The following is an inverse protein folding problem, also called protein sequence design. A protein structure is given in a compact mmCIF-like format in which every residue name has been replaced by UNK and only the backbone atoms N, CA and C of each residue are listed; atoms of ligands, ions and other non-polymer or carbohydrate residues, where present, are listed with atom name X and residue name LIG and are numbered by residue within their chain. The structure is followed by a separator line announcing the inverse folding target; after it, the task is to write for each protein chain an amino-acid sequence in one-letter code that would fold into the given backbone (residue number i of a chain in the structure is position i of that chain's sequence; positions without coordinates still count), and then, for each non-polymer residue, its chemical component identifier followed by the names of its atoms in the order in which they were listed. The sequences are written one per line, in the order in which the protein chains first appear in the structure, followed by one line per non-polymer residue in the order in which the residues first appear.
data_IF_296594911001
#
_entry.id   IF_296594911001
#
_cell.length_a   1.000
_cell.length_b   1.000
_cell.length_c   1.000
_cell.angle_alpha   90.00
_cell.angle_beta   90.00
_cell.angle_gamma   90.00
#
_symmetry.space_group_name_H-M   'P 1'
#
loop_
_entity.id
_entity.type
_entity.pdbx_description
1 polymer ?
#
# COMPACT_ATOMS: atom_id res chain seq x y z
N UNK A 1 -24.21 14.21 -14.74
CA UNK A 1 -24.81 13.67 -15.39
C UNK A 1 -25.05 12.06 -15.65
N UNK A 2 -26.17 11.15 -15.72
CA UNK A 2 -25.70 9.71 -15.42
C UNK A 2 -24.72 9.52 -16.89
N UNK A 3 -24.42 8.49 -16.50
CA UNK A 3 -23.09 7.39 -17.35
C UNK A 3 -23.67 6.21 -17.62
N UNK A 4 -24.01 5.75 -19.28
CA UNK A 4 -24.00 4.58 -19.69
C UNK A 4 -23.24 3.49 -19.82
N UNK A 5 -22.57 2.69 -19.57
CA UNK A 5 -21.19 1.71 -19.76
C UNK A 5 -22.04 0.81 -20.54
N UNK A 6 -23.01 0.28 -21.44
CA UNK A 6 -23.67 -0.59 -22.69
C UNK A 6 -23.98 -1.66 -21.77
N UNK A 7 -24.45 -1.57 -20.04
CA UNK A 7 -24.99 -2.37 -19.62
C UNK A 7 -25.47 -1.80 -18.36
N UNK A 8 -25.07 -0.88 -18.00
CA UNK A 8 -25.33 -0.32 -16.42
C UNK A 8 -25.63 1.21 -16.82
N UNK A 9 -26.27 1.84 -16.51
CA UNK A 9 -26.79 3.41 -15.98
C UNK A 9 -26.24 3.82 -14.30
N UNK A 10 -25.65 4.73 -14.48
CA UNK A 10 -24.83 4.92 -13.02
C UNK A 10 -24.70 6.79 -13.29
N UNK A 11 -25.44 7.36 -12.29
CA UNK A 11 -25.66 8.33 -12.02
C UNK A 11 -27.15 8.91 -12.35
N UNK A 12 -27.92 10.40 -11.76
CA UNK A 12 -28.79 11.01 -11.99
C UNK A 12 -29.37 10.91 -13.19
N UNK A 13 -31.35 10.04 -13.29
CA UNK A 13 -31.78 10.46 -13.90
C UNK A 13 -32.86 10.99 -13.92
N UNK A 14 -33.61 12.04 -14.13
CA UNK A 14 -34.66 12.80 -13.34
C UNK A 14 -34.95 12.55 -12.27
N UNK A 15 -35.91 12.01 -11.18
CA UNK A 15 -36.22 11.86 -9.92
C UNK A 15 -35.55 10.33 -9.50
N UNK A 16 -34.68 9.59 -10.44
CA UNK A 16 -34.25 8.58 -10.19
C UNK A 16 -32.73 8.34 -9.99
N UNK A 17 -32.01 7.94 -9.54
CA UNK A 17 -30.33 7.78 -8.85
C UNK A 17 -30.09 6.43 -9.37
N UNK A 18 -29.46 6.09 -10.77
CA UNK A 18 -29.06 4.81 -10.78
C UNK A 18 -27.74 4.52 -10.13
N UNK A 19 -27.50 3.47 -9.84
CA UNK A 19 -26.11 2.87 -9.89
C UNK A 19 -26.13 0.93 -9.96
N UNK A 20 -24.99 1.21 -10.15
CA UNK A 20 -24.24 -0.94 -10.48
C UNK A 20 -23.79 -0.87 -9.00
N UNK A 21 -24.89 -2.39 -8.92
CA UNK A 21 -24.68 -3.32 -7.87
C UNK A 21 -24.11 -4.86 -8.37
N UNK A 22 -23.18 -4.81 -8.22
CA UNK A 22 -22.60 -6.59 -8.78
C UNK A 22 -22.99 -5.92 -9.95
N UNK A 23 -23.64 -7.34 -10.68
CA UNK A 23 -24.26 -7.39 -11.96
C UNK A 23 -25.64 -6.97 -11.83
N UNK A 24 -26.28 -6.14 -11.14
CA UNK A 24 -27.53 -5.50 -11.23
C UNK A 24 -27.62 -4.21 -11.11
N UNK A 25 -28.85 -3.60 -11.65
CA UNK A 25 -29.26 -1.99 -12.08
C UNK A 25 -30.17 -1.52 -10.87
N UNK A 26 -29.72 -1.05 -9.68
CA UNK A 26 -30.14 -0.56 -8.69
C UNK A 26 -30.74 0.90 -9.08
N UNK A 27 -31.97 1.04 -8.85
CA UNK A 27 -32.67 2.02 -8.89
C UNK A 27 -33.40 2.83 -7.86
N UNK A 28 -33.10 4.44 -7.37
CA UNK A 28 -33.39 4.47 -5.91
C UNK A 28 -33.83 5.97 -6.30
N UNK A 29 -34.68 6.59 -5.89
CA UNK A 29 -35.62 7.66 -5.63
C UNK A 29 -34.01 8.78 -5.22
N UNK A 30 -34.27 9.86 -5.92
CA UNK A 30 -33.26 11.29 -5.38
C UNK A 30 -33.24 11.55 -3.70
N UNK A 31 -32.36 11.75 -3.16
CA UNK A 31 -32.88 12.63 -2.01
C UNK A 31 -33.62 13.47 -1.81
N UNK A 32 -34.76 14.02 -1.14
CA UNK A 32 -35.72 14.94 -1.32
C UNK A 32 -35.33 15.86 -0.14
N UNK A 33 -34.24 15.29 0.13
CA UNK A 33 -33.65 16.62 1.46
C UNK A 33 -32.21 17.49 1.09
N UNK A 34 -32.31 18.27 1.11
CA UNK A 34 -30.48 18.95 0.91
C UNK A 34 -30.20 18.96 2.12
N UNK A 35 -28.44 19.29 1.65
CA UNK A 35 -27.62 19.39 2.64
C UNK A 35 -28.00 20.33 4.30
N UNK A 36 -29.04 21.57 4.16
CA UNK A 36 -29.59 22.37 4.76
C UNK A 36 -30.68 21.52 5.75
N UNK A 37 -30.92 21.04 5.06
CA UNK A 37 -32.63 19.92 5.75
C UNK A 37 -32.40 18.84 6.27
N UNK A 38 -31.05 18.47 6.37
CA UNK A 38 -30.17 16.87 6.98
C UNK A 38 -30.67 17.77 8.74
N UNK A 39 -31.20 16.81 9.54
CA UNK A 39 -30.51 17.06 10.77
C UNK A 39 -29.26 16.99 11.48
N UNK A 40 -29.06 17.34 12.53
CA UNK A 40 -27.65 17.50 13.02
C UNK A 40 -27.38 16.17 13.17
N UNK A 41 -27.84 15.17 13.65
CA UNK A 41 -27.94 13.92 13.98
C UNK A 41 -27.43 13.43 12.50
N UNK A 42 -27.68 13.04 11.40
CA UNK A 42 -27.76 12.72 10.41
C UNK A 42 -25.92 13.49 9.52
N UNK A 43 -26.10 14.57 10.13
CA UNK A 43 -24.41 15.18 9.65
C UNK A 43 -23.48 14.26 10.52
N UNK A 44 -23.74 14.21 11.90
CA UNK A 44 -22.87 13.46 13.29
C UNK A 44 -22.59 11.98 12.42
N UNK A 45 -23.59 11.34 12.03
CA UNK A 45 -23.71 10.00 11.40
C UNK A 45 -22.68 10.08 10.44
N UNK A 46 -22.84 11.21 9.10
CA UNK A 46 -22.07 11.20 7.73
C UNK A 46 -20.24 11.82 8.36
N UNK A 47 -20.64 12.53 9.15
CA UNK A 47 -18.91 13.13 9.66
C UNK A 47 -18.11 11.87 10.17
N UNK A 48 -19.04 11.00 11.20
CA UNK A 48 -18.26 9.95 11.78
C UNK A 48 -17.97 8.27 10.95
N UNK A 49 -19.17 8.80 9.65
CA UNK A 49 -18.46 7.50 8.47
C UNK A 49 -17.23 7.64 7.72
N UNK A 50 -17.46 9.64 7.16
CA UNK A 50 -16.34 10.18 6.74
C UNK A 50 -15.05 9.80 7.40
N UNK A 51 -14.64 9.90 8.91
CA UNK A 51 -13.43 9.72 9.37
C UNK A 51 -13.25 8.53 9.25
N UNK A 52 -14.53 7.00 9.90
CA UNK A 52 -14.11 5.72 9.73
C UNK A 52 -13.46 5.40 8.23
N UNK A 53 -14.10 5.88 7.00
CA UNK A 53 -14.00 5.53 5.82
C UNK A 53 -12.31 6.32 5.34
N UNK A 54 -11.66 7.29 6.12
CA UNK A 54 -10.92 7.26 5.80
C UNK A 54 -9.45 6.93 6.49
N UNK A 55 -9.68 6.62 7.36
CA UNK A 55 -8.88 5.58 8.35
C UNK A 55 -8.48 5.02 7.73
N UNK A 56 -9.61 4.08 7.68
CA UNK A 56 -9.34 2.57 7.12
C UNK A 56 -8.64 2.85 5.47
N UNK A 57 -8.57 3.57 4.83
CA UNK A 57 -7.99 3.92 3.55
C UNK A 57 -6.33 4.39 4.09
N UNK A 58 -6.24 4.98 4.58
CA UNK A 58 -4.91 5.18 5.52
C UNK A 58 -4.21 4.35 5.99
N UNK A 59 -4.72 3.13 6.51
CA UNK A 59 -4.16 1.67 7.02
C UNK A 59 -3.67 1.12 5.53
N UNK A 60 -4.91 1.25 4.90
CA UNK A 60 -4.51 0.27 3.23
C UNK A 60 -3.45 0.84 2.60
N UNK A 61 -3.81 2.00 2.27
CA UNK A 61 -2.51 3.10 1.40
C UNK A 61 -0.92 2.80 1.94
N UNK A 62 -0.91 3.11 3.13
CA UNK A 62 0.81 2.38 3.80
C UNK A 62 0.93 1.33 3.74
N UNK A 63 0.37 0.28 4.12
CA UNK A 63 0.41 -1.44 3.44
C UNK A 63 0.24 -1.97 2.68
N UNK A 64 0.02 -1.07 1.59
CA UNK A 64 -0.01 -1.11 0.04
C UNK A 64 1.05 -2.17 -0.73
N UNK A 65 2.52 -2.09 0.02
CA UNK A 65 3.34 -2.79 -0.39
C UNK A 65 3.39 -4.42 -0.23
N UNK A 66 2.48 -4.35 1.16
CA UNK A 66 2.03 -5.93 1.35
C UNK A 66 0.71 -6.26 1.10
N UNK A 67 -0.26 -5.35 1.17
CA UNK A 67 -1.58 -6.35 0.79
C UNK A 67 -1.59 -6.27 -0.56
N UNK A 68 -1.20 -5.50 -1.47
CA UNK A 68 -1.24 -5.67 -2.97
C UNK A 68 -2.82 -5.01 -3.59
N UNK A 69 -3.20 -5.21 -4.91
CA UNK A 69 -4.33 -4.60 -5.37
C UNK A 69 -4.95 -6.17 -5.77
N UNK A 70 -4.07 -7.02 -4.89
CA UNK A 70 -5.48 -8.54 -5.25
C UNK A 70 -6.01 -8.61 -3.73
N UNK A 71 -6.56 -7.80 -3.25
CA UNK A 71 -7.40 -8.03 -2.23
C UNK A 71 -8.94 -8.53 -3.06
N UNK A 72 -10.13 -9.01 -1.71
CA UNK A 72 -11.24 -9.51 -2.90
C UNK A 72 -12.54 -8.63 -2.69
N UNK A 73 -13.02 -8.10 -3.58
CA UNK A 73 -14.24 -7.65 -4.04
C UNK A 73 -14.68 -6.66 -2.57
N UNK A 74 -15.11 -7.56 -1.47
CA UNK A 74 -15.53 -7.01 -0.09
C UNK A 74 -14.60 -6.34 0.68
N UNK A 75 -13.45 -6.60 0.57
CA UNK A 75 -12.53 -6.29 1.21
C UNK A 75 -12.48 -4.62 2.13
N UNK A 76 -12.49 -4.25 0.97
CA UNK A 76 -12.44 -2.50 1.79
C UNK A 76 -14.01 -2.27 2.36
N UNK A 77 -15.33 -2.69 1.84
CA UNK A 77 -16.08 -2.62 3.00
C UNK A 77 -16.12 -3.37 3.52
N UNK A 78 -15.58 -4.86 4.29
CA UNK A 78 -15.64 -5.31 5.43
C UNK A 78 -14.59 -4.40 6.61
N UNK A 79 -13.32 -4.49 6.25
CA UNK A 79 -11.84 -3.65 6.78
C UNK A 79 -13.00 -2.11 7.08
N UNK A 80 -13.55 -1.07 6.58
CA UNK A 80 -13.88 -0.46 6.68
C UNK A 80 -15.20 -0.54 7.81
N UNK A 81 -15.86 -1.33 7.96
CA UNK A 81 -16.71 -1.52 8.68
C UNK A 81 -16.49 -2.01 10.43
N UNK A 82 -15.01 -2.24 10.23
CA UNK A 82 -14.53 -3.10 11.55
C UNK A 82 -13.88 -1.60 12.30
N UNK A 83 -13.40 -1.00 11.05
CA UNK A 83 -12.66 0.54 11.81
C UNK A 83 -13.95 1.18 12.54
N UNK A 84 -15.11 1.11 11.47
CA UNK A 84 -16.03 2.36 12.18
C UNK A 84 -16.88 1.35 13.07
N UNK A 85 -16.82 0.33 13.84
CA UNK A 85 -17.56 0.06 14.85
C UNK A 85 -16.15 -0.03 15.81
N UNK A 86 -15.09 0.10 15.82
CA UNK A 86 -14.08 0.56 16.92
C UNK A 86 -13.87 1.80 17.07
N UNK A 87 -14.02 2.80 16.04
CA UNK A 87 -14.43 4.18 16.44
C UNK A 87 -15.64 4.53 16.98
N UNK A 88 -16.63 4.03 16.56
CA UNK A 88 -18.04 3.98 17.87
C UNK A 88 -17.75 3.87 19.22
N UNK A 89 -17.33 2.66 19.01
CA UNK A 89 -16.68 1.95 20.64
C UNK A 89 -16.32 3.17 21.18
N UNK A 90 -14.92 3.75 20.58
CA UNK A 90 -14.04 4.81 21.27
C UNK A 90 -14.51 5.73 21.47
N UNK A 91 -15.65 6.13 20.77
CA UNK A 91 -16.67 7.97 20.87
C UNK A 91 -17.44 8.07 22.02
N UNK A 92 -17.34 8.89 22.46
CA UNK A 92 -17.74 9.18 23.80
C UNK A 92 -18.81 10.68 23.38
N UNK A 93 -19.80 10.29 23.74
CA UNK A 93 -21.14 11.22 23.43
C UNK A 93 -20.89 12.61 24.14
N UNK A 94 -20.70 12.90 25.30
CA UNK A 94 -20.43 13.71 25.95
C UNK A 94 -19.46 14.63 25.27
N UNK A 95 -18.13 14.04 25.53
CA UNK A 95 -17.24 14.95 25.06
C UNK A 95 -17.27 15.37 23.52
N UNK A 96 -18.08 14.44 23.36
CA UNK A 96 -17.31 14.93 21.59
C UNK A 96 -16.23 14.54 21.11
N UNK A 97 -15.53 13.11 21.78
CA UNK A 97 -14.22 13.40 21.34
C UNK A 97 -14.20 11.51 20.99
N UNK A 98 -12.94 10.48 21.12
CA UNK A 98 -12.79 9.69 20.71
C UNK A 98 -12.26 9.39 22.05
N UNK A 99 -12.05 8.77 22.79
CA UNK A 99 -11.21 7.62 23.70
C UNK A 99 -10.79 6.56 23.70
N UNK A 100 -9.54 6.38 23.16
CA UNK A 100 -9.31 4.96 23.22
C UNK A 100 -7.95 4.51 23.71
N UNK A 101 -8.23 2.79 23.90
CA UNK A 101 -7.64 1.69 24.67
C UNK A 101 -7.06 1.00 24.06
N UNK A 102 -5.84 0.35 24.85
CA UNK A 102 -5.21 -0.94 24.00
C UNK A 102 -5.64 -1.74 23.17
N UNK A 103 -6.94 -1.88 23.41
CA UNK A 103 -7.77 -3.40 22.96
C UNK A 103 -8.79 -2.51 21.86
N UNK A 104 -8.82 -0.69 21.63
CA UNK A 104 -9.92 -0.61 20.98
C UNK A 104 -9.87 -0.95 19.29
N UNK A 105 -9.17 -1.42 19.11
CA UNK A 105 -9.20 -2.27 17.50
C UNK A 105 -8.76 -3.50 17.42
N UNK A 106 -9.37 -4.46 18.64
CA UNK A 106 -9.34 -5.83 19.10
C UNK A 106 -10.02 -6.47 17.50
N UNK A 107 -11.09 -5.85 17.25
CA UNK A 107 -12.14 -6.32 15.82
C UNK A 107 -10.97 -6.35 14.71
N UNK A 108 -10.16 -5.54 14.22
CA UNK A 108 -8.87 -5.76 13.24
C UNK A 108 -8.17 -7.57 13.39
N UNK A 109 -8.05 -7.77 15.15
CA UNK A 109 -7.31 -9.17 14.79
C UNK A 109 -7.68 -10.43 14.10
N UNK A 110 -7.11 -11.15 13.04
CA UNK A 110 -7.50 -11.66 11.72
C UNK A 110 -8.55 -11.62 11.29
N UNK A 111 -8.24 -10.06 10.89
CA UNK A 111 -9.06 -9.23 9.64
C UNK A 111 -8.34 -9.78 8.38
N UNK A 112 -8.91 -10.97 7.25
CA UNK A 112 -8.44 -11.62 6.18
C UNK A 112 -8.70 -10.55 5.02
N UNK A 113 -7.88 -9.76 4.27
CA UNK A 113 -7.96 -9.20 3.44
C UNK A 113 -8.72 -9.92 1.79
N UNK A 114 -8.31 -11.46 1.85
CA UNK A 114 -9.09 -12.33 1.25
C UNK A 114 -9.44 -13.40 1.55
N UNK A 115 -10.75 -12.98 1.59
CA UNK A 115 -11.59 -14.43 1.44
C UNK A 115 -11.49 -15.85 1.14
N UNK A 116 -10.99 -15.83 -0.19
CA UNK A 116 -10.66 -16.96 -0.79
C UNK A 116 -9.45 -17.51 -0.75
N UNK A 117 -9.16 -17.05 0.25
CA UNK A 117 -7.68 -17.33 0.54
C UNK A 117 -7.02 -16.75 1.93
N UNK A 118 -7.85 -17.62 2.91
CA UNK A 118 -7.27 -16.55 4.22
C UNK A 118 -5.91 -17.67 5.09
N UNK A 119 -5.19 -16.57 5.04
CA UNK A 119 -4.12 -16.77 5.72
C UNK A 119 -3.70 -18.09 6.88
N UNK A 120 -5.15 -18.26 7.45
CA UNK A 120 -5.60 -19.11 8.62
C UNK A 120 -5.67 -20.59 7.68
N UNK A 121 -5.77 -20.42 6.89
CA UNK A 121 -6.12 -22.17 5.74
C UNK A 121 -4.65 -22.23 4.63
N UNK A 122 -4.07 -21.09 4.90
CA UNK A 122 -2.93 -21.36 4.20
C UNK A 122 -1.26 -21.16 4.94
N UNK A 123 -1.39 -20.98 6.55
CA UNK A 123 -0.40 -20.75 7.49
C UNK A 123 -1.01 -21.54 8.71
N UNK A 124 -0.43 -22.85 9.40
CA UNK A 124 -1.17 -23.22 10.38
C UNK A 124 0.06 -22.71 11.56
N UNK A 125 0.38 -21.72 11.64
CA UNK A 125 1.80 -21.65 12.81
C UNK A 125 0.67 -20.37 13.68
N UNK A 126 0.90 -20.31 14.72
CA UNK A 126 0.34 -19.43 15.66
C UNK A 126 1.47 -18.72 16.11
N UNK A 127 1.92 -17.44 15.63
CA UNK A 127 2.69 -16.26 16.28
C UNK A 127 2.55 -15.89 17.49
N UNK A 128 3.43 -15.34 17.92
CA UNK A 128 2.90 -14.29 19.24
C UNK A 128 3.16 -12.67 19.11
N UNK A 129 2.52 -12.07 19.65
CA UNK A 129 3.01 -10.41 19.72
C UNK A 129 3.57 -9.89 21.35
N UNK A 130 4.54 -10.13 21.58
CA UNK A 130 4.58 -9.84 22.84
C UNK A 130 5.17 -8.13 22.83
N UNK A 131 5.10 -7.31 23.70
CA UNK A 131 5.27 -6.25 23.61
C UNK A 131 6.14 -5.72 24.82
N UNK A 132 7.27 -5.43 24.76
CA UNK A 132 8.00 -4.83 26.19
C UNK A 132 8.37 -3.37 25.76
N UNK A 133 7.46 -2.52 26.89
CA UNK A 133 7.84 -0.92 26.20
C UNK A 133 7.59 -0.44 24.95
N UNK A 134 8.71 0.10 24.30
CA UNK A 134 8.28 0.26 22.99
C UNK A 134 9.46 -0.27 21.77
N UNK A 135 9.60 -2.20 22.41
CA UNK A 135 9.32 -2.86 20.98
C UNK A 135 8.28 -4.15 21.23
N UNK A 136 8.09 -3.68 19.81
CA UNK A 136 6.87 -4.97 19.71
C UNK A 136 8.00 -6.28 18.83
N UNK A 137 7.74 -7.12 19.66
CA UNK A 137 8.00 -8.23 18.73
C UNK A 137 7.51 -9.62 18.10
N UNK A 138 7.51 -9.86 17.44
CA UNK A 138 6.42 -11.47 16.59
C UNK A 138 7.66 -12.28 15.61
N UNK A 139 7.24 -13.30 17.33
CA UNK A 139 7.92 -14.47 17.28
C UNK A 139 7.05 -15.41 16.18
N UNK A 140 8.16 -15.87 15.62
CA UNK A 140 7.60 -16.95 14.45
C UNK A 140 8.39 -18.24 15.56
N UNK A 141 7.39 -19.31 15.62
CA UNK A 141 7.46 -20.61 16.38
C UNK A 141 8.42 -21.03 14.94
N UNK A 142 9.41 -22.55 15.21
CA UNK A 142 9.44 -23.54 14.18
C UNK A 142 8.37 -23.44 12.98
N UNK A 143 8.68 -23.32 11.74
CA UNK A 143 8.02 -23.61 10.68
C UNK A 143 7.72 -25.34 10.39
N UNK A 144 7.33 -26.15 10.41
CA UNK A 144 7.29 -27.35 9.09
C UNK A 144 7.04 -27.43 8.17
N UNK A 145 7.68 -26.83 6.82
CA UNK A 145 7.00 -26.13 5.28
C UNK A 145 5.74 -27.06 4.57
N UNK A 146 6.36 -28.43 4.83
CA UNK A 146 5.16 -29.40 4.67
C UNK A 146 4.17 -29.53 5.22
N UNK A 147 4.00 -29.36 6.74
CA UNK A 147 2.81 -29.45 7.03
C UNK A 147 2.23 -28.48 7.52
N UNK A 148 2.59 -26.80 8.11
CA UNK A 148 2.47 -25.88 8.06
C UNK A 148 1.81 -24.73 7.34
N UNK A 149 2.32 -25.36 5.59
CA UNK A 149 1.64 -24.20 4.46
C UNK A 149 1.62 -24.49 3.26
N UNK A 150 0.63 -24.64 2.89
CA UNK A 150 0.27 -24.90 1.60
C UNK A 150 0.75 -24.11 0.32
N UNK A 151 1.58 -24.49 -0.44
CA UNK A 151 1.95 -23.85 -1.59
C UNK A 151 0.90 -23.97 -2.75
N UNK A 152 0.65 -23.15 -3.95
CA UNK A 152 0.22 -23.63 -5.19
C UNK A 152 1.04 -24.17 -5.94
N UNK A 153 0.51 -25.16 -6.57
CA UNK A 153 1.16 -25.89 -7.71
C UNK A 153 2.89 -25.56 -8.32
N UNK A 154 2.35 -23.95 -8.58
CA UNK A 154 3.92 -23.72 -9.17
C UNK A 154 4.51 -22.76 -8.89
N UNK A 155 4.21 -22.49 -7.69
CA UNK A 155 5.09 -21.71 -6.43
C UNK A 155 6.22 -22.28 -6.33
N UNK A 156 7.38 -21.71 -6.26
CA UNK A 156 9.15 -22.24 -5.75
C UNK A 156 9.19 -22.03 -4.53
N UNK A 157 8.62 -21.04 -3.92
CA UNK A 157 9.46 -20.55 -2.61
C UNK A 157 7.80 -18.85 -2.28
N UNK A 158 8.07 -18.76 -0.73
CA UNK A 158 6.85 -17.89 -0.35
C UNK A 158 7.55 -16.59 0.35
N UNK A 159 7.00 -15.37 0.02
CA UNK A 159 7.88 -14.39 0.86
C UNK A 159 6.96 -14.02 2.06
N UNK A 160 7.22 -15.15 3.08
CA UNK A 160 6.33 -14.21 4.78
C UNK A 160 6.95 -12.59 4.57
N UNK A 161 5.74 -11.69 4.14
CA UNK A 161 6.48 -9.74 4.42
C UNK A 161 5.81 -9.96 5.60
N UNK A 162 5.77 -8.88 6.46
CA UNK A 162 5.89 -8.54 7.92
C UNK A 162 5.96 -7.47 8.48
N UNK A 163 4.88 -6.39 8.48
CA UNK A 163 4.55 -5.14 8.49
C UNK A 163 4.15 -5.27 9.62
N UNK A 164 4.36 -3.21 10.02
CA UNK A 164 3.93 -3.24 11.46
C UNK A 164 3.83 -1.49 11.13
N UNK A 165 2.31 -1.21 10.77
CA UNK A 165 2.29 0.05 10.45
C UNK A 165 1.88 1.07 11.90
N UNK A 166 2.02 2.00 12.17
CA UNK A 166 2.10 2.77 13.36
C UNK A 166 1.36 4.44 13.02
N UNK A 167 0.06 4.38 13.99
CA UNK A 167 -0.80 5.74 13.60
C UNK A 167 -1.11 6.47 14.62
N UNK A 168 -0.61 7.72 14.65
CA UNK A 168 -0.82 8.46 16.13
C UNK A 168 -2.05 9.02 15.63
N UNK A 169 -3.06 8.33 16.29
CA UNK A 169 -4.91 9.23 15.98
C UNK A 169 -4.86 10.29 17.19
N UNK A 170 -3.98 10.77 17.73
CA UNK A 170 -4.18 12.32 18.76
C UNK A 170 -3.66 13.50 17.70
N UNK A 171 -2.44 13.10 16.82
CA UNK A 171 -2.17 14.76 16.14
C UNK A 171 -2.41 14.24 14.57
N UNK A 172 -2.51 13.31 14.07
CA UNK A 172 -3.03 12.66 13.03
C UNK A 172 -1.58 12.55 12.12
N UNK A 173 -0.97 11.78 12.43
CA UNK A 173 0.32 11.15 11.70
C UNK A 173 0.71 10.10 11.91
N UNK A 174 1.16 9.28 10.94
CA UNK A 174 1.03 7.85 10.52
C UNK A 174 2.87 7.64 9.81
N UNK A 175 3.14 6.25 10.53
CA UNK A 175 4.65 5.73 9.63
C UNK A 175 4.69 4.18 9.64
N UNK A 176 5.35 3.72 8.85
CA UNK A 176 5.84 2.18 8.94
C UNK A 176 7.01 1.74 9.03
N UNK A 177 6.52 0.82 10.03
CA UNK A 177 8.25 -0.34 10.31
C UNK A 177 8.80 -0.15 8.98
N UNK A 178 10.27 -0.40 8.87
CA UNK A 178 10.56 -1.29 7.53
C UNK A 178 9.70 -2.47 7.55
N UNK A 179 9.49 -3.20 6.30
CA UNK A 179 9.10 -4.20 6.31
C UNK A 179 10.02 -5.40 6.44
N UNK A 180 9.99 -6.07 7.32
CA UNK A 180 10.73 -7.67 7.32
C UNK A 180 10.42 -8.53 6.50
N UNK A 181 11.04 -9.20 6.01
CA UNK A 181 10.90 -10.20 5.25
C UNK A 181 11.38 -11.87 5.69
N UNK A 182 10.85 -12.99 5.73
CA UNK A 182 11.33 -14.51 5.24
C UNK A 182 10.94 -15.27 4.29
N UNK A 183 12.45 -15.38 3.37
CA UNK A 183 11.75 -16.27 2.43
C UNK A 183 11.66 -17.95 2.74
N UNK A 184 10.46 -18.59 2.12
CA UNK A 184 10.04 -20.22 2.49
C UNK A 184 10.23 -20.65 1.65
N UNK A 185 10.92 -21.45 1.50
CA UNK A 185 11.48 -22.44 -0.02
C UNK A 185 10.02 -23.44 0.13
N UNK A 186 9.83 -23.59 -1.13
CA UNK A 186 8.98 -24.75 -1.24
C UNK A 186 9.70 -26.27 -0.93
N UNK A 187 9.34 -27.01 0.18
CA UNK A 187 9.90 -27.65 0.77
C UNK A 187 9.86 -29.30 -0.03
N UNK A 188 10.83 -29.96 0.17
CA UNK A 188 10.61 -31.64 -0.40
C UNK A 188 10.68 -32.18 0.84
N UNK A 189 9.86 -33.32 1.90
CA UNK A 189 10.34 -33.67 2.90
C UNK A 189 9.95 -33.16 4.11
N UNK A 190 10.76 -33.02 5.02
CA UNK A 190 10.66 -32.43 6.31
C UNK A 190 11.66 -31.29 6.32
N UNK A 191 11.87 -30.03 5.33
CA UNK A 191 11.64 -29.15 5.61
C UNK A 191 11.27 -27.82 6.37
N UNK A 192 12.16 -27.15 7.37
CA UNK A 192 12.14 -26.60 8.58
C UNK A 192 12.45 -24.97 8.68
N UNK A 193 11.99 -24.24 8.65
CA UNK A 193 12.05 -23.01 9.14
C UNK A 193 12.64 -22.92 10.64
N UNK A 194 13.53 -22.39 11.27
CA UNK A 194 13.97 -21.92 12.18
C UNK A 194 12.60 -21.00 13.20
N UNK A 195 12.70 -21.28 14.90
CA UNK A 195 12.05 -20.17 15.00
C UNK A 195 12.74 -18.81 14.85
N UNK A 196 11.97 -17.54 15.02
CA UNK A 196 12.45 -16.66 14.71
C UNK A 196 11.89 -15.37 15.24
N UNK A 197 12.33 -14.38 15.51
CA UNK A 197 12.13 -13.24 16.51
C UNK A 197 12.66 -11.78 16.03
N UNK A 198 11.49 -11.10 15.21
CA UNK A 198 11.16 -10.38 14.55
C UNK A 198 10.80 -8.47 15.64
N UNK A 199 11.99 -8.18 15.98
CA UNK A 199 11.84 -6.86 16.49
C UNK A 199 11.59 -5.52 15.80
N UNK A 200 10.31 -4.46 16.52
CA UNK A 200 9.78 -3.18 15.54
C UNK A 200 9.77 -2.56 16.57
N UNK A 201 10.32 -1.30 16.55
CA UNK A 201 10.41 -0.21 17.68
C UNK A 201 8.94 0.41 17.37
N UNK A 202 8.31 0.88 18.23
CA UNK A 202 6.78 1.68 18.11
C UNK A 202 6.72 2.10 19.18
N UNK A 203 5.88 3.71 19.01
CA UNK A 203 5.97 4.96 20.04
C UNK A 203 5.12 4.62 20.71
N UNK A 204 4.98 5.21 21.62
CA UNK A 204 3.74 5.17 22.84
C UNK A 204 2.93 6.09 22.54
N UNK A 205 1.66 5.19 22.83
CA UNK A 205 0.13 6.09 22.49
C UNK A 205 -0.06 5.66 21.14
N UNK A 206 0.98 5.44 20.29
CA UNK A 206 0.28 5.25 18.69
C UNK A 206 -0.56 3.66 18.50
N UNK A 207 -1.50 3.59 17.48
CA UNK A 207 -2.02 2.23 16.90
C UNK A 207 -0.45 1.42 16.61
N UNK A 208 -0.67 0.23 16.68
CA UNK A 208 0.32 -0.11 15.57
C UNK A 208 -0.83 -1.23 15.45
N UNK A 209 -0.32 -1.99 13.71
CA UNK A 209 -1.25 -2.70 13.19
C UNK A 209 -0.14 -3.58 12.29
N UNK A 210 -0.08 -4.64 12.83
CA UNK A 210 0.91 -5.77 12.45
C UNK A 210 0.16 -6.73 11.59
N UNK A 211 0.42 -7.02 9.78
CA UNK A 211 0.41 -7.58 9.14
C UNK A 211 1.10 -8.41 8.80
N UNK A 212 0.69 -9.94 8.17
CA UNK A 212 1.29 -10.69 7.19
C UNK A 212 0.59 -10.72 5.92
N UNK A 213 1.76 -10.87 4.87
CA UNK A 213 1.73 -11.33 3.66
C UNK A 213 2.11 -12.12 2.82
N UNK A 214 1.55 -12.86 2.55
CA UNK A 214 2.12 -14.56 2.11
C UNK A 214 2.57 -14.11 0.33
N UNK A 215 3.24 -13.94 -0.42
CA UNK A 215 3.56 -13.72 -1.59
C UNK A 215 4.52 -14.95 -2.48
N UNK A 216 3.83 -15.73 -3.22
CA UNK A 216 4.07 -16.83 -3.58
C UNK A 216 5.20 -16.85 -4.97
N UNK A 217 5.97 -17.12 -5.42
CA UNK A 217 6.74 -16.47 -6.41
C UNK A 217 7.06 -18.11 -6.89
N UNK A 218 6.76 -17.85 -8.97
CA UNK A 218 7.64 -19.01 -9.57
C UNK A 218 9.21 -18.48 -10.05
N UNK A 219 10.00 -19.25 -9.16
CA UNK A 219 11.36 -19.06 -9.94
C UNK A 219 11.79 -19.39 -11.01
N UNK A 220 11.73 -18.43 -12.39
CA UNK A 220 11.56 -18.62 -13.69
C UNK A 220 13.14 -18.35 -14.29
N UNK A 221 13.37 -19.03 -15.23
CA UNK A 221 14.98 -18.66 -15.73
C UNK A 221 15.15 -16.96 -16.09
N UNK A 222 14.04 -16.57 -16.66
CA UNK A 222 13.67 -14.70 -17.06
C UNK A 222 13.66 -14.43 -15.60
N UNK A 223 13.50 -14.62 -14.03
CA UNK A 223 13.44 -14.34 -13.19
C UNK A 223 12.38 -14.62 -12.11
N UNK A 224 11.82 -13.73 -11.27
CA UNK A 224 10.82 -14.48 -10.12
C UNK A 224 9.77 -13.60 -10.41
N UNK A 225 8.51 -14.75 -10.60
CA UNK A 225 7.04 -14.77 -11.15
C UNK A 225 6.03 -14.35 -9.82
N UNK A 226 5.56 -13.38 -9.46
CA UNK A 226 4.34 -13.48 -8.63
C UNK A 226 3.43 -14.37 -8.79
N UNK A 227 2.83 -15.00 -7.94
CA UNK A 227 1.64 -16.37 -8.17
C UNK A 227 0.64 -15.39 -7.85
N UNK A 228 0.49 -14.71 -6.79
CA UNK A 228 -0.64 -13.95 -5.85
C UNK A 228 -1.37 -13.81 -7.09
N UNK A 229 -2.77 -13.44 -6.88
CA UNK A 229 -3.96 -13.02 -7.76
C UNK A 229 -5.31 -12.54 -6.74
N UNK A 230 -6.12 -12.10 -7.45
CA UNK A 230 -7.60 -12.04 -6.63
C UNK A 230 -8.37 -12.91 -6.38
N UNK A 231 -8.18 -14.10 -6.52
CA UNK A 231 -8.75 -15.46 -6.01
C UNK A 231 -7.70 -16.26 -5.23
N UNK A 232 -6.42 -15.70 -5.13
CA UNK A 232 -5.73 -16.17 -3.72
C UNK A 232 -4.68 -15.58 -3.62
N UNK A 233 -4.79 -14.31 -2.79
CA UNK A 233 -3.84 -13.48 -1.85
C UNK A 233 -3.87 -13.91 -0.38
N UNK A 234 -3.14 -14.69 0.54
CA UNK A 234 -3.50 -14.98 1.73
C UNK A 234 -2.57 -13.29 2.52
N UNK A 235 -3.25 -12.20 3.05
CA UNK A 235 -2.86 -11.47 3.40
C UNK A 235 -3.70 -11.04 4.50
N UNK A 236 -3.49 -10.70 5.78
CA UNK A 236 -4.25 -10.60 7.16
C UNK A 236 -3.52 -9.33 8.20
N UNK A 237 -4.30 -8.71 8.99
CA UNK A 237 -3.68 -8.71 9.95
C UNK A 237 -4.03 -9.59 11.28
N UNK A 238 -2.60 -9.57 11.49
CA UNK A 238 -1.97 -10.03 12.45
C UNK A 238 -2.91 -9.73 14.21
N UNK A 239 -2.60 -8.10 14.20
CA UNK A 239 -2.79 -7.94 15.48
C UNK A 239 -2.96 -6.16 15.12
N UNK A 240 -4.19 -5.58 16.02
CA UNK A 240 -3.88 -4.22 16.04
C UNK A 240 -3.88 -3.72 17.69
N UNK A 241 -2.95 -3.03 17.94
CA UNK A 241 -3.30 -2.57 19.43
C UNK A 241 -2.25 -1.25 19.77
N UNK A 242 -3.02 -0.37 20.38
CA UNK A 242 -2.56 0.66 21.42
C UNK A 242 -1.14 0.98 21.93
N UNK A 243 0.40 1.29 21.67
CA UNK A 243 1.19 1.25 22.49
C UNK A 243 0.53 1.63 23.96
N UNK A 244 1.72 0.98 24.93
CA UNK A 244 1.24 2.20 26.66
C UNK A 244 2.17 3.06 26.19
N UNK A 245 1.42 3.86 27.04
CA UNK A 245 1.63 5.65 27.01
C UNK A 245 1.23 6.91 26.44
N UNK A 246 1.89 7.92 26.20
CA UNK A 246 0.95 9.17 25.20
C UNK A 246 2.03 9.21 24.20
N UNK A 247 1.46 9.82 23.48
CA UNK A 247 2.04 10.16 21.96
C UNK A 247 2.75 11.73 22.57
N UNK A 248 4.40 11.18 21.64
CA UNK A 248 4.93 12.57 21.75
C UNK A 248 4.63 12.91 20.28
N UNK A 249 4.14 14.13 20.59
CA UNK A 249 3.87 14.78 19.10
C UNK A 249 5.57 15.59 18.44
N UNK A 250 6.33 15.60 19.26
CA UNK A 250 8.16 16.15 18.38
C UNK A 250 8.43 14.84 17.66
N UNK A 251 8.22 13.66 18.29
CA UNK A 251 8.41 12.55 17.41
C UNK A 251 7.77 12.03 16.28
N UNK A 252 6.55 12.09 16.29
CA UNK A 252 5.14 11.76 15.65
C UNK A 252 4.87 12.71 14.37
N UNK A 253 5.48 14.62 14.57
CA UNK A 253 5.39 15.02 13.62
C UNK A 253 5.93 15.34 12.22
N UNK A 254 7.12 14.71 12.11
CA UNK A 254 7.87 14.55 11.04
C UNK A 254 7.27 12.86 9.90
N UNK A 255 6.12 12.43 10.55
CA UNK A 255 5.84 11.55 9.89
C UNK A 255 5.08 11.61 8.78
N UNK A 256 4.17 10.86 8.19
CA UNK A 256 3.14 11.70 6.80
C UNK A 256 1.84 11.73 7.56
N UNK A 257 1.25 13.16 7.45
CA UNK A 257 -0.10 13.67 7.69
C UNK A 257 -1.11 12.83 7.46
N UNK A 258 -1.99 11.97 8.12
CA UNK A 258 -3.47 11.70 7.83
C UNK A 258 -4.35 12.83 8.27
N UNK A 259 -4.59 13.12 6.78
CA UNK A 259 -5.75 14.24 6.24
C UNK A 259 -7.20 13.83 7.19
N UNK A 260 -7.42 13.09 7.48
CA UNK A 260 -8.62 12.76 8.86
C UNK A 260 -8.72 13.48 9.82
N UNK A 261 -7.53 13.46 10.19
CA UNK A 261 -7.43 14.21 11.76
C UNK A 261 -7.35 15.52 11.74
N UNK A 262 -6.57 16.16 10.51
CA UNK A 262 -6.33 17.89 10.48
C UNK A 262 -7.63 18.65 10.07
N UNK A 263 -8.68 17.83 9.82
CA UNK A 263 -9.62 18.74 9.04
C UNK A 263 -11.29 18.16 10.17
N UNK A 264 -10.87 17.51 11.25
CA UNK A 264 -12.46 17.18 11.99
C UNK A 264 -12.17 17.94 13.31
N UNK A 265 -13.15 18.52 13.63
CA UNK A 265 -13.75 19.30 15.09
C UNK A 265 -13.66 18.10 16.20
N UNK A 266 -13.60 16.82 15.61
CA UNK A 266 -14.41 15.61 16.69
C UNK A 266 -13.10 15.06 16.95
N UNK A 267 -12.26 14.74 16.38
CA UNK A 267 -10.69 14.13 16.46
C UNK A 267 -9.96 14.60 17.08
N UNK A 268 -9.80 14.73 18.68
CA UNK A 268 -8.82 14.51 19.48
C UNK A 268 -7.52 15.64 19.00
N UNK A 269 -7.76 16.76 18.47
CA UNK A 269 -7.49 17.64 18.42
C UNK A 269 -7.13 18.71 19.62
N UNK A 270 -6.21 19.36 20.34
CA UNK A 270 -6.07 20.55 20.73
C UNK A 270 -5.73 21.58 19.66
N UNK A 271 -6.48 22.73 19.49
CA UNK A 271 -6.23 23.75 18.45
C UNK A 271 -5.07 24.49 18.77
N UNK A 272 -3.71 24.08 18.46
CA UNK A 272 -2.08 24.30 18.17
C UNK A 272 -2.00 25.67 16.83
N UNK A 273 -2.09 26.85 17.73
CA UNK A 273 -2.41 28.12 16.52
C UNK A 273 -0.92 27.97 15.78
N UNK A 274 -0.86 27.38 14.30
CA UNK A 274 0.36 27.34 13.93
C UNK A 274 1.08 29.26 13.84
N UNK A 275 1.75 28.98 14.94
CA UNK A 275 2.43 30.65 14.92
C UNK A 275 3.62 30.05 13.33
N UNK A 276 3.53 31.52 12.71
CA UNK A 276 4.45 31.08 11.23
C UNK A 276 5.71 31.41 11.98
N UNK A 277 7.28 30.63 12.08
CA UNK A 277 8.10 31.67 11.42
C UNK A 277 9.18 30.01 11.31
N UNK A 278 10.23 30.03 10.04
CA UNK A 278 11.71 30.24 10.00
C UNK A 278 12.32 28.96 10.31
N UNK A 279 12.91 28.38 8.76
CA UNK A 279 14.28 28.05 8.33
C UNK A 279 15.54 28.03 9.78
N UNK A 280 15.49 26.17 9.81
CA UNK A 280 16.60 26.37 9.31
C UNK A 280 16.77 24.93 9.77
N UNK A 281 17.24 23.59 9.34
CA UNK A 281 17.40 22.46 9.13
C UNK A 281 18.12 22.05 7.83
N UNK A 282 19.38 21.12 8.38
CA UNK A 282 20.24 20.37 7.06
C UNK A 282 19.23 19.38 6.44
N UNK A 283 19.37 20.04 5.29
CA UNK A 283 18.40 19.01 4.47
C UNK A 283 19.09 17.67 3.47
N UNK A 284 18.09 16.72 4.33
CA UNK A 284 18.53 15.38 3.87
C UNK A 284 17.87 14.79 2.63
N UNK A 285 17.05 16.06 2.33
CA UNK A 285 16.19 15.37 1.49
C UNK A 285 16.68 15.42 -0.28
N UNK A 286 16.54 14.97 -1.39
CA UNK A 286 16.95 14.75 -2.65
C UNK A 286 16.47 15.79 -3.29
N UNK A 287 16.76 16.44 -3.74
CA UNK A 287 16.00 17.30 -5.39
C UNK A 287 16.17 16.37 -6.78
N UNK A 288 14.88 17.36 -7.11
CA UNK A 288 14.77 16.62 -8.83
C UNK A 288 15.78 16.87 -9.41
N UNK A 289 16.96 18.14 -9.53
CA UNK A 289 17.78 18.62 -10.01
C UNK A 289 19.14 17.67 -9.57
N UNK A 290 19.37 16.60 -8.79
CA UNK A 290 20.08 16.07 -8.09
C UNK A 290 19.87 14.64 -8.84
N UNK A 291 18.63 13.78 -9.11
CA UNK A 291 18.45 12.81 -9.81
C UNK A 291 18.27 13.04 -11.12
N UNK A 292 18.14 14.26 -11.75
CA UNK A 292 18.14 14.51 -13.22
C UNK A 292 19.71 14.45 -13.34
N UNK A 293 20.25 15.49 -12.67
CA UNK A 293 22.35 15.21 -13.15
C UNK A 293 22.27 13.31 -13.31
N UNK A 294 21.68 12.56 -12.31
CA UNK A 294 22.29 10.95 -11.92
C UNK A 294 21.84 10.38 -13.34
N UNK A 295 20.20 10.66 -13.46
CA UNK A 295 20.04 10.58 -15.06
C UNK A 295 20.32 10.51 -16.14
N UNK A 296 21.30 11.91 -16.04
CA UNK A 296 21.94 12.65 -17.54
C UNK A 296 23.14 11.08 -17.83
N UNK A 297 23.34 10.16 -16.41
CA UNK A 297 24.75 9.34 -16.97
C UNK A 297 24.10 8.12 -16.97
N UNK A 298 22.90 7.88 -17.27
CA UNK A 298 22.29 6.65 -17.92
C UNK A 298 22.36 6.96 -19.62
N UNK A 299 23.47 6.24 -20.31
CA UNK A 299 23.13 5.79 -21.51
C UNK A 299 22.29 4.83 -22.27
N UNK A 300 22.18 3.59 -21.66
CA UNK A 300 21.55 2.74 -21.97
C UNK A 300 21.01 1.82 -20.62
N UNK A 301 20.06 0.74 -20.74
CA UNK A 301 19.87 0.07 -20.14
C UNK A 301 20.65 -0.82 -19.06
N UNK A 302 21.89 -1.14 -19.64
CA UNK A 302 23.24 -1.34 -18.67
C UNK A 302 23.53 -0.65 -17.70
N UNK A 303 23.26 1.15 -17.69
CA UNK A 303 23.81 2.18 -17.16
C UNK A 303 22.51 2.19 -15.70
N UNK A 304 21.22 1.16 -15.94
CA UNK A 304 20.55 1.72 -15.19
C UNK A 304 20.85 0.83 -13.56
N UNK A 305 21.29 -0.06 -13.03
CA UNK A 305 21.98 -0.42 -12.04
C UNK A 305 22.75 0.68 -11.21
N UNK A 306 23.74 1.29 -11.84
CA UNK A 306 24.32 2.36 -11.31
C UNK A 306 23.52 3.20 -10.83
N UNK A 307 23.01 3.58 -11.71
CA UNK A 307 21.66 4.78 -11.53
C UNK A 307 20.78 4.33 -10.40
N UNK A 308 20.37 3.50 -10.22
CA UNK A 308 19.63 2.72 -9.23
C UNK A 308 20.52 3.32 -8.23
N UNK A 309 21.46 2.61 -7.95
CA UNK A 309 22.64 2.81 -6.61
C UNK A 309 23.14 4.12 -6.21
N UNK A 310 22.68 5.07 -7.36
CA UNK A 310 23.07 6.70 -7.39
C UNK A 310 22.29 7.42 -6.37
N UNK A 311 20.71 6.83 -6.85
CA UNK A 311 19.48 7.99 -6.76
C UNK A 311 19.37 7.07 -5.08
N UNK A 312 19.62 6.05 -5.07
CA UNK A 312 19.18 5.33 -3.77
C UNK A 312 20.04 6.44 -2.12
N UNK A 313 21.11 6.38 -3.00
CA UNK A 313 22.60 6.96 -1.72
C UNK A 313 21.97 8.72 -1.25
N UNK A 314 21.23 8.88 -2.85
CA UNK A 314 20.57 10.57 -2.40
C UNK A 314 19.11 10.15 -1.21
N UNK A 315 19.21 8.55 -1.13
CA UNK A 315 17.70 8.65 -0.06
C UNK A 315 16.35 8.27 -0.73
N UNK A 316 16.46 8.09 -2.38
CA UNK A 316 15.11 7.51 -2.81
C UNK A 316 14.76 6.38 -2.71
N UNK A 317 13.38 5.63 -2.25
CA UNK A 317 13.59 4.23 -1.82
C UNK A 317 12.28 3.78 -2.65
N UNK A 318 11.68 4.70 -3.29
CA UNK A 318 10.75 4.31 -4.57
C UNK A 318 10.70 5.21 -5.76
N UNK A 319 10.28 5.02 -7.39
CA UNK A 319 9.65 6.10 -7.77
C UNK A 319 8.82 4.92 -8.66
N UNK A 320 7.88 5.68 -9.10
CA UNK A 320 6.82 5.06 -10.21
C UNK A 320 6.70 6.13 -11.64
N UNK A 321 6.91 5.76 -12.37
CA UNK A 321 7.44 6.60 -14.01
C UNK A 321 6.31 6.08 -14.79
N UNK A 322 5.72 7.04 -15.21
CA UNK A 322 4.28 6.85 -16.20
C UNK A 322 4.48 7.08 -17.45
N UNK A 323 4.11 5.78 -18.47
CA UNK A 323 4.04 5.84 -19.64
C UNK A 323 3.81 6.48 -20.42
N UNK A 324 2.44 7.43 -20.24
CA UNK A 324 2.11 8.40 -21.06
C UNK A 324 3.09 9.76 -21.50
N UNK A 325 3.80 10.19 -20.52
CA UNK A 325 4.82 11.34 -20.53
C UNK A 325 6.37 11.03 -20.36
N UNK A 326 6.58 9.91 -19.42
CA UNK A 326 8.06 9.72 -18.66
C UNK A 326 7.86 10.42 -17.34
N UNK A 327 6.78 11.42 -16.75
CA UNK A 327 6.82 11.72 -15.48
C UNK A 327 7.19 11.08 -14.46
N UNK A 328 7.76 11.03 -13.47
CA UNK A 328 7.87 9.60 -12.54
C UNK A 328 7.82 10.63 -11.02
N UNK A 329 7.52 10.04 -10.29
CA UNK A 329 7.10 10.78 -9.43
C UNK A 329 8.01 9.81 -8.22
N UNK A 330 8.75 10.33 -7.51
CA UNK A 330 9.73 9.65 -6.30
C UNK A 330 9.69 9.70 -5.29
N UNK A 331 9.76 8.70 -4.35
CA UNK A 331 9.42 8.69 -2.73
C UNK A 331 11.01 8.62 -2.13
N UNK A 332 10.61 8.89 -0.89
CA UNK A 332 12.25 8.89 0.20
C UNK A 332 11.70 9.05 1.60
N UNK A 333 12.75 8.81 2.65
CA UNK A 333 12.18 8.65 3.57
C UNK A 333 11.71 10.01 4.64
N UNK A 334 11.00 9.83 5.46
CA UNK A 334 10.24 11.04 5.70
C UNK A 334 8.93 11.41 5.05
N UNK A 335 8.19 10.92 4.22
CA UNK A 335 7.54 11.30 3.22
C UNK A 335 7.43 12.04 2.43
N UNK A 336 9.31 12.18 1.95
CA UNK A 336 9.83 13.24 0.80
C UNK A 336 8.82 12.08 -0.56
N UNK A 337 8.11 13.53 -0.86
CA UNK A 337 7.75 13.27 -2.63
C UNK A 337 8.01 13.95 -3.58
N UNK A 338 8.72 13.78 -4.46
CA UNK A 338 9.02 14.64 -5.90
C UNK A 338 8.45 14.05 -7.21
N UNK A 339 7.62 15.30 -7.85
CA UNK A 339 7.70 14.88 -9.24
C UNK A 339 8.63 15.66 -10.55
N UNK A 340 8.96 14.89 -11.22
CA UNK A 340 9.69 15.44 -12.74
C UNK A 340 8.36 16.02 -13.22
N UNK A 341 8.52 16.71 -14.63
CA UNK A 341 8.10 17.21 -15.29
C UNK A 341 7.83 15.84 -16.48
N UNK A 342 6.83 16.21 -17.84
CA UNK A 342 6.62 15.21 -18.46
C UNK A 342 8.10 15.67 -19.67
N UNK A 343 8.32 14.48 -19.88
CA UNK A 343 9.40 14.59 -20.99
C UNK A 343 9.33 14.75 -22.33
N UNK A 344 8.51 13.92 -22.70
CA UNK A 344 7.97 13.96 -24.23
C UNK A 344 5.90 14.35 -24.24
N UNK A 345 5.56 14.52 -25.35
CA UNK A 345 3.98 14.58 -25.62
C UNK A 345 3.26 13.49 -25.24
N UNK A 346 2.03 13.38 -24.94
CA UNK A 346 1.25 12.34 -24.13
C UNK A 346 1.32 11.09 -25.39
N UNK A 347 1.85 9.74 -25.01
CA UNK A 347 1.70 8.90 -25.66
C UNK A 347 0.33 8.22 -25.19
N UNK A 348 -0.41 7.26 -26.16
CA UNK A 348 -1.48 6.60 -25.96
C UNK A 348 -1.18 5.26 -26.00
N UNK A 349 -1.69 5.20 -24.46
CA UNK A 349 -1.00 3.34 -23.84
C UNK A 349 -2.52 2.63 -24.64
N UNK A 350 -2.23 1.43 -25.15
CA UNK A 350 -2.90 0.40 -25.91
C UNK A 350 -3.78 -0.21 -24.20
N UNK A 351 -5.07 0.01 -24.46
CA UNK A 351 -6.25 -0.90 -23.19
C UNK A 351 -5.73 -2.11 -22.76
N UNK A 352 -5.17 -2.91 -23.62
CA UNK A 352 -4.88 -4.64 -23.88
C UNK A 352 -3.62 -4.69 -23.48
N UNK A 353 -3.20 -5.37 -22.31
CA UNK A 353 -1.79 -5.35 -22.20
C UNK A 353 -1.59 -6.84 -22.83
N UNK A 354 0.05 -7.00 -23.45
CA UNK A 354 0.45 -7.88 -24.21
C UNK A 354 1.76 -7.96 -24.14
N UNK A 355 1.66 -8.50 -22.66
CA UNK A 355 2.82 -9.09 -22.00
C UNK A 355 3.66 -9.96 -22.82
N UNK A 356 3.68 -11.02 -23.69
CA UNK A 356 4.96 -11.71 -24.24
C UNK A 356 5.38 -10.83 -25.54
N UNK A 357 4.99 -9.93 -26.16
CA UNK A 357 5.47 -8.72 -26.87
C UNK A 357 6.44 -8.17 -26.39
N UNK A 358 5.58 -7.23 -24.97
CA UNK A 358 6.21 -6.61 -23.67
C UNK A 358 7.81 -6.59 -23.49
N UNK A 359 7.95 -8.23 -23.38
CA UNK A 359 8.89 -8.96 -23.09
C UNK A 359 10.05 -9.28 -23.80
N UNK A 360 9.68 -9.24 -25.45
CA UNK A 360 10.40 -8.60 -26.24
C UNK A 360 11.11 -7.96 -26.22
N UNK A 361 10.18 -6.69 -26.77
CA UNK A 361 10.83 -5.52 -26.53
C UNK A 361 11.41 -5.04 -25.30
N UNK A 362 11.76 -5.59 -24.48
CA UNK A 362 11.63 -5.51 -22.93
C UNK A 362 13.36 -5.86 -23.17
N UNK A 363 13.81 -6.95 -23.69
CA UNK A 363 14.82 -8.25 -23.88
C UNK A 363 15.58 -6.90 -24.79
N UNK A 364 15.04 -6.67 -25.76
CA UNK A 364 15.71 -5.77 -27.08
C UNK A 364 16.14 -4.53 -26.36
N UNK A 365 15.26 -3.43 -25.34
CA UNK A 365 15.95 -2.35 -24.94
C UNK A 365 17.03 -2.71 -24.02
N UNK A 366 16.94 -3.88 -22.78
CA UNK A 366 18.08 -4.13 -22.04
C UNK A 366 19.52 -4.38 -22.88
N UNK A 367 19.56 -4.87 -24.04
CA UNK A 367 20.13 -5.20 -25.20
C UNK A 367 21.32 -3.61 -25.46
N UNK A 368 20.29 -3.10 -25.41
CA UNK A 368 20.76 -1.70 -25.78
C UNK A 368 20.58 -0.94 -27.49
N UNK A 369 19.46 -2.28 -27.62
CA UNK A 369 19.22 -1.40 -29.29
C UNK A 369 17.96 -1.09 -29.63
N UNK A 370 17.60 -0.14 -28.82
CA UNK A 370 16.68 0.61 -28.80
C UNK A 370 16.39 1.93 -27.67
N UNK A 371 16.42 3.08 -27.84
CA UNK A 371 16.25 4.65 -26.94
C UNK A 371 15.16 4.33 -26.25
N UNK A 372 15.27 5.08 -25.22
CA UNK A 372 14.47 5.35 -24.30
C UNK A 372 12.81 5.46 -25.28
N UNK A 373 12.85 6.38 -25.38
CA UNK A 373 11.45 7.04 -25.93
C UNK A 373 11.02 5.97 -27.27
N UNK A 374 11.95 5.33 -27.56
CA UNK A 374 11.19 4.26 -28.48
C UNK A 374 10.85 2.79 -27.63
N UNK A 375 11.42 2.57 -26.15
CA UNK A 375 11.37 1.99 -25.29
C UNK A 375 9.58 2.21 -24.49
N UNK A 376 9.54 3.31 -24.71
CA UNK A 376 8.32 3.84 -23.75
C UNK A 376 7.24 3.94 -25.05
N UNK A 377 7.62 4.03 -26.37
CA UNK A 377 6.42 3.69 -27.35
C UNK A 377 6.03 2.25 -27.39
N UNK A 378 7.01 1.29 -27.01
CA UNK A 378 6.95 -0.69 -27.01
C UNK A 378 5.78 -0.50 -25.97
N UNK A 379 6.03 0.08 -24.69
CA UNK A 379 5.51 -0.54 -22.78
C UNK A 379 3.75 0.79 -24.09
N UNK A 380 4.04 1.39 -24.37
CA UNK A 380 2.34 2.14 -24.35
C UNK A 380 1.70 1.54 -25.69
N UNK A 381 1.84 0.78 -26.61
CA UNK A 381 2.31 0.03 -27.79
C UNK A 381 1.22 -1.37 -27.26
N UNK A 382 2.33 -2.26 -26.16
CA UNK A 382 2.15 -3.01 -25.13
C UNK A 382 1.20 -2.97 -23.85
N UNK A 383 0.33 -1.51 -23.81
CA UNK A 383 -0.31 -1.59 -23.01
C UNK A 383 0.05 -1.53 -21.45
N UNK A 384 1.51 -1.31 -21.34
CA UNK A 384 2.13 -0.70 -19.65
C UNK A 384 1.98 0.49 -19.76
N UNK A 385 1.35 0.55 -18.34
CA UNK A 385 0.89 2.14 -17.65
C UNK A 385 2.14 2.88 -17.33
N UNK A 386 2.28 2.27 -16.17
CA UNK A 386 3.83 2.67 -16.07
C UNK A 386 4.30 1.57 -15.43
N UNK A 387 5.76 1.85 -14.86
CA UNK A 387 6.48 0.78 -14.06
C UNK A 387 7.05 1.31 -12.35
N UNK A 388 7.04 0.75 -11.11
CA UNK A 388 7.61 1.14 -10.32
C UNK A 388 8.72 0.64 -9.89
N UNK A 389 9.47 0.80 -9.90
CA UNK A 389 11.15 0.47 -9.06
C UNK A 389 11.36 0.59 -7.49
N UNK A 390 11.40 0.01 -7.05
CA UNK A 390 11.76 -0.07 -5.62
C UNK A 390 13.47 -0.34 -5.24
N UNK A 391 13.91 0.61 -4.44
CA UNK A 391 15.48 0.46 -4.63
C UNK A 391 15.59 -0.20 -3.46
N UNK A 392 14.86 -0.30 -2.15
CA UNK A 392 15.06 -1.63 -1.30
C UNK A 392 15.35 -2.95 -1.55
N UNK A 393 13.46 -3.31 -2.37
CA UNK A 393 13.62 -4.47 -3.02
C UNK A 393 14.30 -4.80 -4.28
N UNK A 394 14.87 -3.72 -4.88
CA UNK A 394 15.80 -3.77 -6.05
C UNK A 394 14.73 -4.73 -7.24
N UNK A 395 14.20 -4.29 -7.38
CA UNK A 395 13.24 -4.34 -8.48
C UNK A 395 12.36 -3.50 -9.12
N UNK A 396 11.96 -3.95 -10.46
CA UNK A 396 11.49 -2.90 -11.30
C UNK A 396 9.67 -3.89 -11.98
N UNK A 397 8.67 -3.37 -11.38
CA UNK A 397 7.81 -3.94 -12.00
C UNK A 397 6.77 -3.05 -12.71
N UNK A 398 6.08 -3.67 -13.75
CA UNK A 398 5.50 -3.33 -14.46
C UNK A 398 4.01 -3.37 -14.80
N UNK A 399 3.25 -2.06 -14.98
CA UNK A 399 1.70 -2.46 -14.58
C UNK A 399 0.78 -1.91 -15.91
N UNK A 400 -0.10 -2.25 -16.25
CA UNK A 400 -1.07 -1.95 -17.30
C UNK A 400 -2.09 -0.99 -16.73
N UNK A 401 -3.10 -0.16 -18.06
CA UNK A 401 -3.96 0.72 -17.00
C UNK A 401 -5.15 -0.18 -16.08
N UNK A 402 -4.92 -1.23 -16.10
CA UNK A 402 -5.96 -1.92 -14.76
C UNK A 402 -5.30 -2.51 -14.09
N UNK A 403 -4.00 -1.62 -13.33
CA UNK A 403 -3.20 -2.23 -11.90
C UNK A 403 -2.72 -3.68 -12.31
N UNK A 404 -3.20 -4.34 -13.34
CA UNK A 404 -2.55 -5.56 -13.61
C UNK A 404 -0.96 -5.72 -13.37
N UNK A 405 -0.16 -6.02 -12.55
CA UNK A 405 0.86 -6.67 -12.63
C UNK A 405 1.16 -7.33 -14.26
N UNK A 406 1.76 -6.39 -14.74
CA UNK A 406 2.73 -7.87 -15.98
C UNK A 406 3.98 -8.52 -15.78
N UNK A 407 4.75 -7.69 -15.27
CA UNK A 407 6.15 -8.53 -15.25
C UNK A 407 6.86 -8.05 -13.98
N UNK A 408 7.35 -8.12 -12.99
CA UNK A 408 8.60 -8.07 -12.49
C UNK A 408 9.94 -8.18 -12.56
N UNK A 409 11.19 -7.72 -12.32
CA UNK A 409 12.55 -8.17 -12.70
C UNK A 409 13.23 -7.54 -11.53
N UNK A 410 14.13 -8.65 -11.60
CA UNK A 410 15.25 -7.90 -10.08
C UNK A 410 16.10 -7.00 -10.67
N UNK A 411 16.33 -5.96 -10.23
CA UNK A 411 17.78 -5.05 -10.90
C UNK A 411 19.12 -6.16 -10.12
N UNK A 412 19.81 -6.23 -11.11
CA UNK A 412 21.22 -6.36 -10.56
C UNK A 412 22.12 -5.89 -9.95
N UNK A 413 22.52 -6.40 -8.67
CA UNK A 413 23.61 -5.66 -7.56
C UNK A 413 24.77 -5.65 -8.40
N UNK A 414 24.90 -4.37 -9.05
CA UNK A 414 26.61 -4.02 -8.94
C UNK A 414 26.89 -3.55 -7.46
N UNK A 415 28.11 -4.83 -6.78
CA UNK A 415 28.88 -4.24 -6.14
C UNK A 415 29.83 -3.56 -7.09
#
# INVERSE_FOLDING_TARGET
MAKFDGKFLTGIVGPAVYKKYRNMQVVTAKSRLTKKQQTKNTHKAATQFGIASTLAEQFRRDAYGVITDFYDGTMVYRFRTDVQKALRQAFDAQSETYHFTANSFDRLNGFEFNVDSPVMDNFFVQPEQPIDGNILTIRLPEIHVSKDMKFPVKASSCLLNIAVGMFDLTYGNRTMCPIQSIEIPRGSGDNVIPAQELSFEIEPGCLCISMFSFQFIQKTFAGNLLINSKSFNPVAVFRAVIADGTVDQEQTKEWDDMSVVRDSEHFNKPKTELKAKSTDLQDESFTIAQIEQEHEKVKSGADFPKYIQAIKKLGVEEFVTYVSDSHTQYFGNNGHQLSSKAKYEPLVVAAVSHKKKFMKYLKMHQAGQTDYLSFCRHCAETGIDRWIVNLSLLTCTYYDQKNQLILTESIPNSE
#
